data_IF_804825253151
#
_entry.id   IF_804825253151
#
_cell.length_a   1.000
_cell.length_b   1.000
_cell.length_c   1.000
_cell.angle_alpha   90.00
_cell.angle_beta   90.00
_cell.angle_gamma   90.00
#
_symmetry.space_group_name_H-M   'P 1'
#
loop_
_entity.id
_entity.type
_entity.pdbx_description
1 polymer ?
#
# COMPACT_ATOMS: atom_id res chain seq x y z
N UNK A 1 -7.77 -6.22 4.69
CA UNK A 1 -7.19 -5.20 3.72
C UNK A 1 -8.60 -4.33 2.71
N UNK A 2 -9.00 -5.18 2.52
CA UNK A 2 -10.51 -5.23 1.86
C UNK A 2 -11.30 -3.94 2.25
N UNK A 3 -12.05 -3.99 3.57
CA UNK A 3 -12.77 -3.28 3.94
C UNK A 3 -11.85 -1.83 4.52
N UNK A 4 -10.81 -1.32 4.48
CA UNK A 4 -10.14 -0.18 4.65
C UNK A 4 -10.21 1.04 3.50
N UNK A 5 -9.67 0.03 2.36
CA UNK A 5 -9.60 0.83 0.81
C UNK A 5 -10.45 1.61 0.96
N UNK A 6 -12.01 0.74 0.85
CA UNK A 6 -13.52 0.92 0.85
C UNK A 6 -13.18 2.77 1.19
N UNK A 7 -13.11 2.62 2.07
CA UNK A 7 -13.25 3.99 3.09
C UNK A 7 -12.32 5.47 2.60
N UNK A 8 -11.54 5.13 2.06
CA UNK A 8 -10.69 6.29 0.81
C UNK A 8 -11.06 6.14 -0.42
N UNK A 9 -11.62 5.41 -0.66
CA UNK A 9 -12.37 6.06 -2.37
C UNK A 9 -13.55 6.54 -2.57
N UNK A 10 -14.03 7.55 -3.70
CA UNK A 10 -14.66 8.68 -3.49
C UNK A 10 -15.70 8.07 -4.65
N UNK A 11 -15.14 6.85 -5.68
CA UNK A 11 -16.05 6.45 -6.91
C UNK A 11 -15.37 5.07 -7.00
N UNK A 12 -15.94 4.25 -7.94
CA UNK A 12 -15.39 2.95 -8.26
C UNK A 12 -14.15 2.90 -8.40
N UNK A 13 -13.30 2.32 -8.11
CA UNK A 13 -11.87 2.52 -8.42
C UNK A 13 -11.15 0.98 -8.86
N UNK A 14 -10.69 0.74 -9.86
CA UNK A 14 -9.55 -0.64 -10.09
C UNK A 14 -8.17 -0.46 -9.19
N UNK A 15 -8.17 -1.15 -7.82
CA UNK A 15 -7.38 -0.91 -6.87
C UNK A 15 -6.07 -1.90 -7.36
N UNK A 16 -6.45 -3.26 -8.22
CA UNK A 16 -4.80 -3.56 -8.64
C UNK A 16 -5.79 -4.48 -9.74
N UNK A 17 -4.67 -5.32 -10.23
CA UNK A 17 -4.64 -6.39 -11.11
C UNK A 17 -3.92 -7.47 -11.30
N UNK A 18 -4.73 -9.12 -11.29
CA UNK A 18 -3.78 -10.31 -10.85
C UNK A 18 -3.79 -10.74 -11.83
N UNK A 19 -2.79 -10.89 -12.75
CA UNK A 19 -2.15 -11.67 -13.61
C UNK A 19 -2.10 -13.46 -13.03
N UNK A 20 -3.05 -14.21 -13.40
CA UNK A 20 -2.84 -15.62 -13.28
C UNK A 20 -1.94 -15.75 -14.53
N UNK A 21 -1.93 -17.60 -14.13
CA UNK A 21 -1.38 -18.40 -15.39
C UNK A 21 -2.07 -18.40 -16.94
N UNK A 22 -3.21 -18.05 -16.60
CA UNK A 22 -4.19 -17.79 -18.45
C UNK A 22 -4.71 -16.45 -17.93
N UNK A 23 -5.25 -15.76 -17.20
CA UNK A 23 -6.22 -14.85 -17.05
C UNK A 23 -5.31 -13.73 -16.33
N UNK A 24 -6.04 -12.42 -16.30
CA UNK A 24 -5.92 -11.70 -16.13
C UNK A 24 -7.28 -10.82 -15.19
N UNK A 25 -7.25 -11.08 -14.04
CA UNK A 25 -8.69 -10.05 -13.35
C UNK A 25 -7.85 -8.69 -12.59
N UNK A 26 -9.30 -8.20 -13.00
CA UNK A 26 -9.16 -6.64 -12.54
C UNK A 26 -9.92 -6.50 -10.92
N UNK A 27 -9.66 -5.97 -10.05
CA UNK A 27 -9.96 -5.96 -8.59
C UNK A 27 -10.55 -4.65 -8.59
N UNK A 28 -11.81 -4.31 -8.76
CA UNK A 28 -12.78 -2.97 -7.94
C UNK A 28 -13.22 -2.90 -6.77
N UNK A 29 -12.81 -1.94 -6.38
CA UNK A 29 -13.83 -1.47 -5.12
C UNK A 29 -14.48 -0.90 -5.75
N UNK A 30 -16.08 -0.52 -4.86
CA UNK A 30 -16.82 0.61 -4.52
C UNK A 30 -17.36 1.17 -3.03
N UNK A 31 -17.10 2.70 -3.28
CA UNK A 31 -16.60 3.31 -1.85
C UNK A 31 -17.71 2.69 -0.67
N UNK A 32 -17.24 2.91 0.52
CA UNK A 32 -17.89 2.91 1.77
C UNK A 32 -19.18 3.97 1.64
N UNK A 33 -20.35 3.72 2.43
CA UNK A 33 -20.46 4.88 2.27
C UNK A 33 -20.74 6.64 3.25
N UNK A 34 -19.58 6.08 3.97
CA UNK A 34 -18.97 7.31 4.92
C UNK A 34 -17.50 7.03 4.16
N UNK A 35 -17.13 7.69 3.12
CA UNK A 35 -16.11 7.81 2.84
C UNK A 35 -15.39 8.72 3.11
N UNK A 36 -13.43 8.69 3.57
CA UNK A 36 -12.72 10.11 4.13
C UNK A 36 -12.51 10.64 2.69
N UNK A 37 -12.80 11.69 2.40
CA UNK A 37 -12.33 12.91 1.19
C UNK A 37 -11.04 13.56 1.31
N UNK A 38 -10.46 13.46 2.77
CA UNK A 38 -9.34 14.48 2.76
C UNK A 38 -8.15 14.09 2.25
N UNK A 39 -7.07 14.88 2.35
CA UNK A 39 -5.32 14.39 2.56
C UNK A 39 -5.18 13.20 3.14
N UNK A 40 -4.92 12.00 2.71
CA UNK A 40 -4.40 10.88 3.33
C UNK A 40 -2.70 10.47 3.23
N UNK A 41 -2.16 10.63 4.12
CA UNK A 41 -0.72 9.97 3.93
C UNK A 41 -0.63 8.85 4.85
N UNK A 42 0.26 7.78 3.80
CA UNK A 42 0.84 6.50 4.23
C UNK A 42 1.89 6.57 4.77
N UNK A 43 2.20 6.36 6.08
CA UNK A 43 3.86 5.96 6.64
C UNK A 43 4.17 4.54 6.56
N UNK A 44 5.55 4.22 5.84
CA UNK A 44 5.86 3.29 5.49
C UNK A 44 7.04 3.13 6.02
N UNK A 45 7.69 1.73 6.02
CA UNK A 45 9.05 1.19 6.39
C UNK A 45 9.42 0.10 5.59
N UNK A 46 10.60 -0.59 5.90
CA UNK A 46 11.46 -2.01 5.74
C UNK A 46 10.99 -2.87 6.40
N UNK A 47 9.81 -3.01 7.45
CA UNK A 47 8.89 -3.79 8.02
C UNK A 47 7.64 -3.88 7.11
N UNK A 48 7.11 -2.88 6.80
CA UNK A 48 5.93 -2.77 5.87
C UNK A 48 5.68 -3.83 4.73
N UNK A 49 5.26 -5.35 5.23
CA UNK A 49 5.30 -6.05 4.33
C UNK A 49 4.09 -6.65 3.84
N UNK A 50 3.92 -7.36 2.66
CA UNK A 50 2.82 -7.83 2.07
C UNK A 50 1.53 -7.00 2.10
N UNK A 51 0.53 -7.29 2.85
CA UNK A 51 -0.97 -6.57 3.06
C UNK A 51 -0.54 -4.91 2.77
N UNK A 52 -0.06 -4.49 3.67
CA UNK A 52 0.40 -3.53 4.00
C UNK A 52 1.51 -2.67 2.48
N UNK A 53 2.17 -3.49 1.67
CA UNK A 53 2.62 -2.84 0.35
C UNK A 53 1.92 -2.89 -0.86
N UNK A 54 1.08 -4.25 -0.55
CA UNK A 54 -0.27 -4.15 -1.77
C UNK A 54 -1.42 -2.72 -1.11
N UNK A 55 -1.26 -2.43 -0.22
CA UNK A 55 -2.45 -1.08 0.27
C UNK A 55 -1.58 0.51 0.20
N UNK A 56 -0.48 0.38 0.32
CA UNK A 56 -0.27 1.66 0.06
C UNK A 56 0.46 1.58 -1.37
N UNK A 57 1.00 0.34 -2.25
CA UNK A 57 1.52 0.79 -3.82
C UNK A 57 -0.23 1.16 -4.48
N UNK A 58 -1.41 0.66 -4.19
CA UNK A 58 -2.46 0.45 -4.85
C UNK A 58 -2.98 1.87 -4.48
N UNK A 59 -3.01 2.81 -3.45
CA UNK A 59 -3.09 3.70 -2.76
C UNK A 59 -2.24 4.72 -3.60
N UNK A 60 -0.96 4.80 -3.41
CA UNK A 60 -0.33 5.84 -4.55
C UNK A 60 -0.14 5.62 -6.04
N UNK A 61 -0.80 4.44 -6.26
CA UNK A 61 -1.00 4.34 -7.90
C UNK A 61 -2.43 5.22 -8.67
N UNK A 62 -2.70 4.95 -7.65
CA UNK A 62 -4.63 5.76 -7.92
C UNK A 62 -4.22 7.12 -7.21
N UNK A 63 -3.04 8.08 -6.94
CA UNK A 63 -3.00 9.17 -6.34
C UNK A 63 -3.64 9.36 -4.99
N UNK A 64 -4.25 8.90 -4.33
CA UNK A 64 -5.48 9.01 -3.47
C UNK A 64 -4.41 9.21 -1.86
N UNK A 65 -3.23 8.78 -1.95
CA UNK A 65 -2.09 8.78 -0.99
C UNK A 65 -1.16 8.60 -1.09
N UNK A 66 -0.30 9.66 -0.67
CA UNK A 66 1.09 10.13 -0.46
C UNK A 66 1.60 8.84 0.59
N UNK A 67 2.41 8.62 -0.13
CA UNK A 67 3.71 7.36 0.81
C UNK A 67 5.02 8.19 1.45
N UNK A 68 5.17 7.99 2.43
CA UNK A 68 6.43 8.46 3.19
C UNK A 68 7.04 7.74 4.02
N UNK A 69 8.18 7.90 4.17
CA UNK A 69 9.33 6.82 4.59
C UNK A 69 10.34 6.33 4.56
N UNK A 70 10.33 4.84 4.42
CA UNK A 70 10.96 3.96 3.53
C UNK A 70 10.72 3.12 2.59
N UNK A 71 11.54 2.87 1.32
CA UNK A 71 11.01 1.35 0.88
C UNK A 71 10.79 0.55 1.30
N UNK A 72 9.74 -0.17 0.97
CA UNK A 72 9.28 -1.75 1.51
C UNK A 72 9.93 -2.47 0.68
N UNK A 73 10.03 -3.85 1.57
CA UNK A 73 10.79 -4.66 1.01
C UNK A 73 10.35 -5.59 -0.30
N UNK A 74 9.07 -5.71 -0.84
CA UNK A 74 8.44 -6.25 -2.31
C UNK A 74 8.46 -7.75 -1.72
N UNK A 75 7.58 -7.44 -0.55
CA UNK A 75 7.74 -9.29 0.09
C UNK A 75 5.79 -9.14 -0.27
N UNK A 76 5.27 -9.37 -1.78
CA UNK A 76 3.63 -9.24 -2.31
C UNK A 76 3.84 -10.37 -2.71
N UNK A 77 3.60 -11.90 -2.61
CA UNK A 77 3.21 -13.33 -2.92
C UNK A 77 1.73 -12.98 -2.65
N UNK A 78 1.15 -13.70 -4.06
CA UNK A 78 0.08 -14.32 -4.06
C UNK A 78 -0.05 -15.59 -3.79
N UNK A 79 0.39 -16.36 -2.73
CA UNK A 79 -0.26 -17.82 -2.19
C UNK A 79 -1.03 -18.17 -1.84
N UNK A 80 -1.17 -19.18 -1.86
CA UNK A 80 -2.11 -20.36 -1.28
C UNK A 80 -1.14 -21.95 -0.75
N UNK A 81 -2.22 -22.25 -0.27
CA UNK A 81 -2.01 -23.17 0.65
C UNK A 81 -2.58 -24.78 0.20
N UNK A 82 -2.16 -25.67 0.33
CA UNK A 82 -2.68 -26.81 0.03
C UNK A 82 -1.58 -27.93 0.87
N UNK A 83 -2.65 -28.97 1.26
CA UNK A 83 -2.80 -29.45 2.43
C UNK A 83 -2.63 -30.91 1.22
N UNK A 84 -1.48 -32.01 1.89
CA UNK A 84 -0.82 -33.07 1.15
C UNK A 84 -1.41 -33.96 1.79
N UNK A 85 -1.54 -35.45 1.39
CA UNK A 85 -2.16 -36.57 1.77
C UNK A 85 -1.37 -37.37 2.81
N UNK A 86 0.04 -36.85 3.08
CA UNK A 86 0.83 -37.25 4.32
C UNK A 86 0.79 -36.17 5.42
N UNK A 87 0.17 -35.20 5.34
CA UNK A 87 -0.18 -34.23 6.43
C UNK A 87 0.58 -32.72 6.50
N UNK A 88 1.42 -32.55 5.26
CA UNK A 88 2.42 -31.59 4.62
C UNK A 88 1.58 -30.83 4.31
N UNK A 89 1.87 -29.24 4.14
CA UNK A 89 1.43 -28.28 3.33
C UNK A 89 2.53 -27.57 2.72
N UNK A 90 2.00 -27.49 1.44
CA UNK A 90 2.49 -26.96 0.10
C UNK A 90 1.90 -25.50 0.45
N UNK A 91 2.93 -24.35 0.28
CA UNK A 91 2.66 -22.73 -0.29
C UNK A 91 3.01 -23.21 -1.55
N UNK A 92 2.50 -22.24 -2.46
CA UNK A 92 2.70 -22.11 -3.78
C UNK A 92 2.05 -20.78 -4.22
N UNK A 93 3.04 -19.99 -5.10
CA UNK A 93 2.86 -19.00 -5.95
C UNK A 93 0.94 -19.09 -6.74
N UNK A 94 0.40 -18.07 -6.79
CA UNK A 94 -0.30 -18.94 -8.20
C UNK A 94 -0.86 -17.18 -8.89
N UNK A 95 -0.35 -16.05 -8.63
CA UNK A 95 -1.10 -15.10 -9.36
C UNK A 95 0.28 -14.22 -8.81
N UNK A 96 0.52 -13.02 -9.73
CA UNK A 96 1.21 -11.53 -9.68
C UNK A 96 0.45 -10.66 -9.67
N UNK A 97 0.41 -9.99 -8.40
CA UNK A 97 -0.55 -8.41 -8.30
C UNK A 97 0.17 -7.07 -9.14
N UNK A 98 -0.36 -6.81 -9.83
CA UNK A 98 -0.30 -5.65 -10.48
C UNK A 98 -0.72 -4.35 -10.11
N UNK A 99 -0.33 -2.82 -9.91
CA UNK A 99 -0.88 -2.10 -9.47
C UNK A 99 -1.60 -1.04 -10.53
N UNK A 100 -2.44 -0.10 -10.34
CA UNK A 100 -3.37 0.39 -11.41
C UNK A 100 -2.69 0.91 -12.12
N UNK A 101 -1.30 1.52 -11.94
CA UNK A 101 -0.15 2.19 -13.02
C UNK A 101 0.51 0.79 -13.50
N UNK A 102 0.14 -0.59 -13.68
CA UNK A 102 1.14 -1.02 -14.45
C UNK A 102 1.88 -1.63 -13.84
N UNK A 103 2.50 -1.34 -12.06
CA UNK A 103 4.03 -1.63 -11.19
C UNK A 103 3.58 -2.91 -10.96
N UNK A 104 5.14 -4.04 -10.77
CA UNK A 104 4.39 -5.01 -10.45
C UNK A 104 5.63 -4.64 -9.00
N UNK A 105 5.46 -4.36 -7.89
CA UNK A 105 6.00 -4.11 -6.67
C UNK A 105 6.69 -5.95 -5.66
N UNK A 106 6.20 -6.70 -6.33
CA UNK A 106 6.84 -8.13 -5.89
C UNK A 106 8.52 -8.25 -6.38
N UNK A 107 9.30 -8.24 -5.01
CA UNK A 107 10.53 -7.83 -5.26
C UNK A 107 11.73 -6.39 -5.58
N UNK A 108 10.37 -5.53 -5.50
CA UNK A 108 10.76 -4.07 -5.32
C UNK A 108 10.68 -3.76 -4.29
N UNK A 109 9.27 -3.64 -3.89
CA UNK A 109 8.46 -2.98 -3.11
C UNK A 109 8.17 -1.55 -3.64
N UNK A 110 7.40 -0.90 -2.40
CA UNK A 110 6.88 0.61 -2.51
C UNK A 110 7.27 1.19 -2.82
N UNK A 111 8.02 2.35 -3.29
CA UNK A 111 8.93 3.10 -3.58
C UNK A 111 8.28 4.46 -2.94
N UNK A 112 8.62 5.34 -1.10
CA UNK A 112 7.94 6.60 -1.13
C UNK A 112 8.18 7.28 -2.07
N UNK A 113 6.54 8.17 -2.13
CA UNK A 113 6.58 9.96 -2.59
C UNK A 113 7.86 10.71 -2.62
N UNK A 114 7.95 10.52 -0.69
CA UNK A 114 8.99 11.20 -0.39
C UNK A 114 9.66 10.18 0.56
N UNK A 115 11.02 10.22 0.24
CA UNK A 115 11.86 9.32 1.30
C UNK A 115 11.95 9.99 2.62
N UNK A 116 11.45 9.44 3.58
CA UNK A 116 11.89 9.78 5.42
C UNK A 116 12.31 8.62 6.10
N UNK A 117 13.75 8.90 6.31
CA UNK A 117 14.08 7.69 7.62
C UNK A 117 13.69 8.03 8.46
N UNK A 118 13.71 7.08 9.36
CA UNK A 118 12.70 7.47 11.16
C UNK A 118 14.75 7.50 11.73
N UNK A 119 14.60 9.07 11.90
CA UNK A 119 15.92 9.32 12.52
C UNK A 119 15.78 8.61 14.63
N UNK A 120 17.03 7.80 14.49
CA UNK A 120 16.67 6.94 15.85
C UNK A 120 16.93 8.44 17.35
N UNK A 121 18.06 9.00 16.85
CA UNK A 121 18.07 9.73 17.82
C UNK A 121 17.27 10.85 18.14
N UNK A 122 16.83 11.39 16.96
CA UNK A 122 15.61 12.27 16.71
C UNK A 122 14.35 11.78 17.38
N UNK A 123 14.10 10.36 17.42
CA UNK A 123 12.89 9.77 18.36
C UNK A 123 13.51 9.57 19.86
N UNK A 124 13.95 9.44 20.30
CA UNK A 124 14.29 9.45 21.57
C UNK A 124 14.66 10.61 22.06
N UNK A 125 14.64 11.65 21.54
CA UNK A 125 14.64 13.28 21.86
C UNK A 125 12.90 13.46 21.98
N UNK A 126 12.59 12.84 21.17
CA UNK A 126 10.54 12.95 21.42
C UNK A 126 10.22 13.37 19.65
N UNK A 127 10.97 13.53 18.88
CA UNK A 127 10.84 13.91 17.23
C UNK A 127 10.73 12.74 16.34
N UNK A 128 9.78 12.53 16.02
CA UNK A 128 9.25 10.97 14.89
C UNK A 128 9.42 11.68 13.75
N UNK A 129 10.66 11.91 12.70
CA UNK A 129 10.85 12.67 11.43
C UNK A 129 10.04 12.14 10.50
N UNK A 130 9.03 10.98 10.43
CA UNK A 130 8.76 10.52 9.31
C UNK A 130 7.10 11.14 9.97
N UNK A 131 6.45 11.24 11.04
CA UNK A 131 5.30 11.69 11.37
C UNK A 131 5.34 13.26 11.07
N UNK A 132 6.10 13.55 11.76
CA UNK A 132 6.37 15.34 11.40
C UNK A 132 6.24 15.75 10.16
N UNK A 133 7.12 15.35 8.95
CA UNK A 133 7.33 15.04 7.30
C UNK A 133 5.30 14.50 6.73
N UNK A 134 4.76 14.19 7.48
CA UNK A 134 3.55 13.59 7.52
C UNK A 134 2.77 14.58 7.32
N UNK A 135 2.75 15.32 8.97
CA UNK A 135 2.19 16.38 9.64
C UNK A 135 2.05 17.52 8.37
N UNK A 136 2.92 18.04 8.12
CA UNK A 136 3.81 19.25 7.17
C UNK A 136 3.11 19.09 6.02
N UNK A 137 3.35 17.95 5.47
CA UNK A 137 2.42 17.67 3.82
C UNK A 137 1.32 18.08 4.01
N UNK A 138 0.70 17.26 4.82
CA UNK A 138 -0.93 17.88 5.12
C UNK A 138 -1.63 19.24 5.45
N UNK A 139 -0.52 20.04 6.09
CA UNK A 139 -0.96 21.17 6.63
C UNK A 139 -1.14 21.74 5.11
N UNK A 140 0.30 22.13 4.56
CA UNK A 140 0.73 22.51 3.11
C UNK A 140 0.05 22.17 2.08
N UNK A 141 -0.94 21.02 1.93
CA UNK A 141 -1.50 20.53 1.11
C UNK A 141 -3.26 21.60 1.42
N UNK A 142 -3.34 21.46 2.64
CA UNK A 142 -4.73 21.79 3.11
C UNK A 142 -4.60 23.46 2.94
N UNK A 143 -3.53 24.03 2.59
CA UNK A 143 -3.43 25.39 2.53
C UNK A 143 -3.47 25.97 1.55
N UNK A 144 -3.09 24.62 0.57
CA UNK A 144 -2.90 25.06 -0.99
C UNK A 144 -4.53 24.57 -1.77
N UNK A 145 -5.23 24.04 -1.16
CA UNK A 145 -6.96 24.39 -1.85
C UNK A 145 -7.63 24.80 -0.74
N UNK A 146 -8.68 26.01 -2.21
CA UNK A 146 -9.18 26.83 -1.30
C UNK A 146 -10.79 26.77 -1.29
#
# INVERSE_FOLDING_TARGET
MHNITKHLLTEKTRISSWKFRNQKIDYSFEPARDTYKGPVVVLMDVCSTSSSEYFAGSMQAIDRAVIIGERSPGYLLIANWKKLLNGASLMYAFAQPIMPDGQVIEGRGVVPDMEVRLDREALLEGTDTQLEAAVNYIIIKKARVP
#
